data_IF_170604114503
#
_entry.id   IF_170604114503
#
_cell.length_a   1.000
_cell.length_b   1.000
_cell.length_c   1.000
_cell.angle_alpha   90.00
_cell.angle_beta   90.00
_cell.angle_gamma   90.00
#
_symmetry.space_group_name_H-M   'P 1'
#
loop_
_entity.id
_entity.type
_entity.pdbx_description
1 polymer ?
#
# COMPACT_ATOMS: atom_id res chain seq x y z
N UNK A 1 7.64 1.99 -14.62
CA UNK A 1 7.01 0.56 -13.95
C UNK A 1 5.90 1.39 -13.04
N UNK A 2 6.60 1.94 -11.90
CA UNK A 2 5.88 2.91 -10.89
C UNK A 2 4.41 3.68 -12.14
N UNK A 3 5.05 4.20 -13.23
CA UNK A 3 3.68 4.86 -14.13
C UNK A 3 3.06 4.66 -14.45
N UNK A 4 3.12 2.93 -15.14
CA UNK A 4 2.19 1.95 -15.73
C UNK A 4 1.38 1.40 -14.55
N UNK A 5 1.76 1.23 -13.00
CA UNK A 5 1.06 1.12 -12.32
C UNK A 5 0.01 1.82 -11.57
N UNK A 6 0.54 2.59 -11.62
CA UNK A 6 -0.68 3.95 -11.30
C UNK A 6 -2.28 4.20 -12.65
N UNK A 7 -1.14 4.43 -13.62
CA UNK A 7 -2.06 4.54 -15.01
C UNK A 7 -2.99 3.21 -14.74
N UNK A 8 -2.86 2.19 -14.30
CA UNK A 8 -3.77 1.40 -14.54
C UNK A 8 -4.87 1.49 -13.18
N UNK A 9 -4.59 1.47 -11.92
CA UNK A 9 -5.53 1.79 -11.19
C UNK A 9 -5.96 2.96 -11.51
N UNK A 10 -5.58 4.73 -11.88
CA UNK A 10 -6.51 5.17 -12.50
C UNK A 10 -7.32 5.13 -13.73
N UNK A 11 -6.88 4.59 -14.26
CA UNK A 11 -7.94 4.07 -15.44
C UNK A 11 -8.46 2.57 -14.58
N UNK A 12 -8.67 2.05 -13.96
CA UNK A 12 -9.68 1.38 -13.23
C UNK A 12 -11.08 1.98 -13.09
N UNK A 13 -10.44 3.14 -12.04
CA UNK A 13 -11.17 4.30 -11.74
C UNK A 13 -11.65 4.77 -12.22
N UNK A 14 -11.53 5.49 -13.30
CA UNK A 14 -12.00 6.46 -14.55
C UNK A 14 -13.13 5.28 -15.15
N UNK A 15 -12.82 4.15 -15.50
CA UNK A 15 -13.92 3.19 -16.20
C UNK A 15 -14.91 3.19 -14.79
N UNK A 16 -14.81 2.45 -14.17
CA UNK A 16 -15.94 3.09 -12.71
C UNK A 16 -16.79 3.65 -12.48
N UNK A 17 -15.80 5.11 -12.73
CA UNK A 17 -16.65 6.16 -12.82
C UNK A 17 -17.63 6.30 -13.75
N UNK A 18 -17.67 6.42 -15.46
CA UNK A 18 -18.45 6.04 -16.37
C UNK A 18 -20.11 5.52 -16.47
N UNK A 19 -18.99 4.26 -15.24
CA UNK A 19 -20.17 3.22 -15.58
C UNK A 19 -21.15 3.94 -13.76
N UNK A 20 -20.84 4.86 -13.10
CA UNK A 20 -21.35 5.65 -12.30
C UNK A 20 -21.21 4.59 -10.63
N UNK A 21 -20.16 4.24 -11.02
CA UNK A 21 -19.93 3.33 -9.38
C UNK A 21 -18.85 4.24 -8.31
N UNK A 22 -18.73 4.25 -7.16
CA UNK A 22 -17.58 5.07 -6.29
C UNK A 22 -16.42 3.86 -5.63
N UNK A 23 -15.31 4.49 -5.84
CA UNK A 23 -14.12 3.51 -5.93
C UNK A 23 -13.52 3.91 -4.38
N UNK A 24 -13.27 2.74 -3.37
CA UNK A 24 -12.21 2.90 -2.32
C UNK A 24 -11.33 2.66 -2.52
N UNK A 25 -10.01 3.44 -1.90
CA UNK A 25 -8.40 2.74 -2.28
C UNK A 25 -8.43 2.78 -0.85
N UNK A 26 -7.37 2.00 -0.59
CA UNK A 26 -6.74 1.49 0.76
C UNK A 26 -5.18 1.73 1.12
N UNK A 27 -4.19 2.62 0.99
CA UNK A 27 -3.02 2.19 1.26
C UNK A 27 -2.32 1.70 1.99
N UNK A 28 -1.82 0.73 2.26
CA UNK A 28 -1.09 0.18 3.32
C UNK A 28 0.02 0.08 3.49
N UNK A 29 0.60 1.13 4.68
CA UNK A 29 2.02 1.14 5.26
C UNK A 29 2.69 0.11 5.48
N UNK A 30 4.00 -0.62 5.96
CA UNK A 30 4.31 -1.51 6.24
C UNK A 30 5.70 -0.94 7.46
N UNK A 31 5.67 -1.17 8.90
CA UNK A 31 6.70 -0.53 9.52
C UNK A 31 7.91 -1.35 9.31
N UNK A 32 9.05 -0.88 9.10
CA UNK A 32 10.32 -1.76 9.01
C UNK A 32 10.41 -2.89 7.61
N UNK A 33 9.87 -3.07 6.81
CA UNK A 33 9.29 -4.39 5.72
C UNK A 33 10.45 -4.95 5.69
N UNK A 34 11.81 -4.34 5.23
CA UNK A 34 13.07 -4.91 4.91
C UNK A 34 13.62 -5.42 6.15
N UNK A 35 13.60 -5.19 7.37
CA UNK A 35 14.26 -5.30 8.61
C UNK A 35 13.38 -6.60 9.34
N UNK A 36 11.81 -7.22 9.06
CA UNK A 36 11.13 -7.76 9.78
C UNK A 36 10.87 -8.94 8.87
N UNK A 37 11.60 -9.27 7.85
CA UNK A 37 11.62 -10.57 7.81
C UNK A 37 12.00 -11.47 8.54
N UNK A 38 11.30 -12.69 8.69
CA UNK A 38 11.95 -13.64 9.36
C UNK A 38 12.51 -14.77 8.41
N UNK A 39 14.12 -15.28 8.35
CA UNK A 39 14.73 -16.24 8.10
C UNK A 39 14.22 -17.71 7.47
N UNK A 40 13.31 -18.07 8.38
CA UNK A 40 12.77 -19.47 8.57
C UNK A 40 11.37 -19.56 7.57
N UNK A 41 10.30 -18.63 7.84
CA UNK A 41 9.59 -18.04 7.21
C UNK A 41 9.87 -18.33 5.39
N UNK A 42 11.39 -17.18 4.96
CA UNK A 42 11.51 -16.92 4.19
C UNK A 42 11.76 -18.23 3.41
N UNK A 43 12.92 -19.00 3.72
CA UNK A 43 13.70 -20.21 3.24
C UNK A 43 12.24 -21.26 2.96
N UNK A 44 11.72 -21.52 4.10
CA UNK A 44 10.15 -22.26 3.88
C UNK A 44 9.72 -22.13 2.71
N UNK A 45 9.00 -20.90 2.11
CA UNK A 45 8.64 -20.35 1.26
C UNK A 45 9.07 -20.58 -0.20
N UNK A 46 10.38 -20.21 -0.20
CA UNK A 46 11.63 -20.53 -1.29
C UNK A 46 11.41 -22.11 -1.61
N UNK A 47 11.47 -23.01 -0.61
CA UNK A 47 11.34 -24.45 -0.55
C UNK A 47 9.48 -24.84 -1.09
N UNK A 48 8.75 -24.57 -0.47
CA UNK A 48 7.39 -24.78 -0.51
C UNK A 48 6.48 -24.19 -1.30
N UNK A 49 6.37 -22.92 -1.79
CA UNK A 49 5.85 -22.07 -2.62
C UNK A 49 6.63 -21.47 -4.00
N UNK A 50 7.58 -21.74 -3.93
CA UNK A 50 8.94 -21.39 -5.22
C UNK A 50 9.48 -22.88 -5.66
N UNK A 51 9.36 -23.22 -4.86
CA UNK A 51 10.05 -24.99 -5.72
C UNK A 51 11.71 -25.00 -6.07
N UNK A 52 12.25 -24.05 -4.50
CA UNK A 52 13.67 -23.82 -5.05
C UNK A 52 14.03 -24.93 -3.72
N UNK A 53 15.34 -25.82 -4.47
CA UNK A 53 15.25 -26.96 -3.57
C UNK A 53 17.05 -27.21 -3.97
N UNK A 54 17.60 -27.92 -3.09
CA UNK A 54 19.33 -28.64 -3.72
C UNK A 54 19.87 -26.72 -2.93
N UNK A 55 21.29 -26.82 -3.96
CA UNK A 55 22.29 -25.92 -3.61
C UNK A 55 21.43 -24.38 -3.65
N UNK A 56 20.60 -24.56 -4.16
CA UNK A 56 19.88 -22.97 -4.27
C UNK A 56 19.82 -22.48 -3.27
N UNK A 57 18.75 -23.20 -2.67
CA UNK A 57 18.27 -23.12 -1.27
C UNK A 57 19.31 -23.09 -0.13
N UNK A 58 20.35 -23.64 -0.18
CA UNK A 58 21.58 -23.73 1.10
C UNK A 58 22.31 -22.42 0.31
N UNK A 59 22.12 -22.22 -0.80
CA UNK A 59 22.92 -20.59 -1.05
C UNK A 59 21.97 -19.62 -0.45
N UNK A 60 20.81 -19.44 -0.73
CA UNK A 60 19.77 -18.44 0.11
C UNK A 60 20.19 -18.39 1.92
N UNK A 61 20.70 -19.71 2.17
CA UNK A 61 20.04 -20.16 3.82
C UNK A 61 21.79 -19.28 4.42
N UNK A 62 22.71 -19.84 3.64
CA UNK A 62 24.04 -19.38 4.06
C UNK A 62 24.19 -17.63 3.26
N UNK A 63 23.22 -17.29 2.94
CA UNK A 63 23.39 -15.62 2.50
C UNK A 63 22.87 -14.75 3.53
N UNK A 64 21.52 -15.86 4.45
CA UNK A 64 20.89 -15.12 5.49
C UNK A 64 21.85 -15.02 6.94
N UNK A 65 22.33 -16.55 7.12
CA UNK A 65 22.48 -16.77 8.28
C UNK A 65 24.23 -15.63 8.73
N UNK A 66 24.63 -16.00 9.68
CA UNK A 66 25.53 -15.64 10.30
C UNK A 66 26.06 -13.78 10.16
N UNK A 67 25.05 -13.40 9.84
CA UNK A 67 25.37 -11.72 9.48
C UNK A 67 25.21 -11.11 10.92
N UNK A 68 26.11 -9.80 10.85
CA UNK A 68 26.15 -9.03 11.85
C UNK A 68 26.09 -7.78 11.72
N UNK A 69 25.64 -6.54 12.37
CA UNK A 69 25.74 -5.43 12.33
C UNK A 69 25.95 -4.76 13.50
N UNK A 70 26.40 -3.18 13.02
CA UNK A 70 26.52 -2.66 13.96
C UNK A 70 26.31 -0.80 13.81
N UNK A 71 26.28 0.07 14.60
CA UNK A 71 26.27 1.71 14.17
C UNK A 71 27.49 2.40 14.64
N UNK A 72 27.70 3.03 14.06
CA UNK A 72 29.16 4.40 13.86
C UNK A 72 28.48 5.34 13.88
N UNK A 73 27.81 6.70 14.78
CA UNK A 73 28.29 7.61 14.65
C UNK A 73 29.42 8.54 14.49
N UNK A 74 29.06 9.28 13.38
CA UNK A 74 30.20 10.03 12.77
C UNK A 74 30.83 11.10 13.68
N UNK A 75 30.32 11.35 14.88
CA UNK A 75 30.87 12.11 15.55
C UNK A 75 31.81 11.73 16.84
N UNK A 76 31.84 9.97 16.59
CA UNK A 76 32.44 8.98 17.67
C UNK A 76 33.13 8.80 16.82
N UNK A 77 34.30 8.05 17.42
CA UNK A 77 35.54 7.23 17.04
C UNK A 77 35.13 5.47 17.46
N UNK A 78 34.25 5.75 18.06
CA UNK A 78 34.21 3.92 18.67
C UNK A 78 32.74 3.23 18.32
N UNK A 79 32.60 2.22 17.50
CA UNK A 79 31.65 1.77 16.95
C UNK A 79 30.73 1.00 18.08
N UNK A 80 29.60 0.98 17.98
CA UNK A 80 28.55 -0.06 18.70
C UNK A 80 29.00 -1.48 18.98
N UNK A 81 28.36 -2.30 19.70
CA UNK A 81 28.99 -3.72 19.83
C UNK A 81 28.36 -4.57 18.47
N UNK A 82 29.09 -5.44 17.73
CA UNK A 82 28.70 -6.38 16.67
C UNK A 82 27.22 -7.22 17.25
N UNK A 83 26.11 -6.92 16.64
CA UNK A 83 24.68 -7.66 16.87
C UNK A 83 24.17 -8.44 15.99
N UNK A 84 24.05 -9.79 16.23
CA UNK A 84 23.53 -11.08 14.86
C UNK A 84 22.30 -10.26 14.20
N UNK A 85 22.32 -10.41 12.89
CA UNK A 85 21.06 -9.97 12.21
C UNK A 85 19.77 -10.87 12.49
N UNK A 86 19.29 -11.15 12.70
CA UNK A 86 18.46 -12.38 13.03
C UNK A 86 17.25 -12.21 12.36
N UNK A 87 16.87 -11.27 11.54
CA UNK A 87 15.50 -10.97 11.15
C UNK A 87 15.99 -9.92 9.64
N UNK A 88 15.19 -9.28 8.89
CA UNK A 88 15.42 -8.62 7.96
C UNK A 88 16.45 -9.19 6.37
N UNK A 89 16.41 -8.36 5.84
CA UNK A 89 17.31 -8.46 4.45
C UNK A 89 18.30 -7.59 4.57
N UNK A 90 19.15 -8.04 3.98
CA UNK A 90 20.69 -7.17 3.53
C UNK A 90 20.04 -5.48 3.08
N UNK A 91 19.97 -4.30 3.40
CA UNK A 91 19.60 -3.45 3.15
C UNK A 91 20.70 -2.92 1.83
N UNK A 92 20.27 -2.55 0.64
CA UNK A 92 21.29 -2.00 -0.68
C UNK A 92 21.91 -2.88 -1.13
N UNK A 93 21.37 -4.55 -0.99
CA UNK A 93 21.53 -5.46 -1.90
C UNK A 93 20.79 -5.60 -2.99
N UNK A 94 20.79 -6.66 -4.38
CA UNK A 94 20.48 -6.72 -5.23
C UNK A 94 19.07 -7.05 -4.99
N UNK A 95 19.52 -8.53 -3.93
CA UNK A 95 18.64 -9.33 -3.56
C UNK A 95 17.52 -9.05 -2.65
N UNK A 96 17.64 -7.78 -1.74
CA UNK A 96 16.69 -7.52 -1.15
C UNK A 96 15.75 -7.43 -1.26
N UNK A 97 14.97 -6.49 -2.11
CA UNK A 97 13.60 -6.28 -2.73
C UNK A 97 13.07 -7.77 -3.13
N UNK A 98 14.03 -8.51 -4.29
CA UNK A 98 13.84 -9.60 -4.65
C UNK A 98 13.23 -10.97 -3.45
N UNK A 99 13.94 -11.40 -2.35
CA UNK A 99 13.41 -11.68 -1.35
C UNK A 99 12.28 -11.38 -0.62
N UNK A 100 12.45 -9.82 -0.11
CA UNK A 100 10.85 -9.40 -0.16
C UNK A 100 9.44 -9.94 -0.99
N UNK A 101 9.57 -9.51 -1.99
CA UNK A 101 8.34 -10.13 -2.90
C UNK A 101 8.15 -11.52 -3.07
N UNK A 102 9.21 -11.98 -2.92
CA UNK A 102 8.95 -13.60 -2.72
C UNK A 102 8.30 -13.96 -1.30
N UNK A 103 8.58 -13.22 -0.14
CA UNK A 103 8.21 -13.23 1.22
C UNK A 103 6.67 -12.76 1.09
N UNK A 104 6.33 -12.15 0.30
CA UNK A 104 4.96 -10.79 0.31
C UNK A 104 3.65 -12.04 -0.51
N UNK A 105 3.88 -13.19 -1.54
CA UNK A 105 3.43 -13.71 -2.60
C UNK A 105 2.24 -14.07 -2.11
N UNK A 106 1.96 -14.73 -0.69
CA UNK A 106 0.86 -15.39 -0.53
C UNK A 106 -0.26 -14.48 -0.22
N UNK A 107 0.19 -13.20 -0.06
CA UNK A 107 -0.76 -12.03 -0.06
C UNK A 107 -1.85 -11.76 -1.24
N UNK A 108 -1.11 -12.03 -2.24
CA UNK A 108 -1.68 -11.63 -3.52
C UNK A 108 -3.40 -12.93 -3.27
N UNK A 109 -2.95 -14.01 -3.03
CA UNK A 109 -3.58 -15.09 -3.40
C UNK A 109 -5.26 -14.55 -1.82
N UNK A 110 -4.44 -13.76 -0.69
CA UNK A 110 -5.68 -13.58 0.19
C UNK A 110 -6.04 -12.41 0.08
N UNK A 111 -5.93 -11.43 -0.88
CA UNK A 111 -7.14 -10.36 -1.24
C UNK A 111 -7.70 -10.95 -2.43
N UNK A 112 -7.30 -11.62 -3.46
CA UNK A 112 -8.16 -12.05 -4.40
C UNK A 112 -9.34 -13.08 -3.97
N UNK A 113 -9.14 -13.70 -2.75
CA UNK A 113 -9.91 -14.07 -2.06
C UNK A 113 -11.17 -13.67 -1.73
N UNK A 114 -11.32 -12.43 -1.32
CA UNK A 114 -12.14 -11.08 -0.80
C UNK A 114 -12.98 -10.71 -1.84
N UNK A 115 -12.65 -10.57 -3.54
CA UNK A 115 -12.81 -10.18 -4.48
C UNK A 115 -12.62 -8.61 -4.40
N UNK A 116 -11.07 -8.13 -3.76
CA UNK A 116 -10.86 -6.92 -3.65
C UNK A 116 -9.45 -7.00 -4.83
N UNK A 117 -9.74 -5.87 -5.80
CA UNK A 117 -8.43 -5.52 -6.31
C UNK A 117 -7.22 -4.92 -5.00
N UNK A 118 -5.62 -5.49 -5.78
CA UNK A 118 -4.72 -4.88 -5.68
C UNK A 118 -4.28 -4.26 -6.23
N UNK A 119 -3.00 -3.55 -5.92
CA UNK A 119 -1.86 -3.11 -6.78
C UNK A 119 -0.62 -3.36 -5.55
N UNK A 120 0.91 -4.20 -5.57
CA UNK A 120 2.20 -3.92 -5.03
C UNK A 120 3.02 -3.76 -5.50
N UNK A 121 3.89 -3.01 -4.91
CA UNK A 121 4.78 -2.68 -5.41
C UNK A 121 6.25 -2.60 -4.17
N UNK A 122 7.23 -3.19 -4.20
CA UNK A 122 8.22 -3.49 -2.91
C UNK A 122 6.94 -3.71 -1.96
N UNK A 123 7.71 -2.82 -0.97
CA UNK A 123 6.41 -2.63 0.48
C UNK A 123 5.23 -1.72 0.69
N UNK A 124 5.47 -1.08 -0.87
CA UNK A 124 3.64 -0.42 -0.83
C UNK A 124 2.37 -1.42 -1.73
N UNK A 125 1.92 -1.41 -0.72
CA UNK A 125 0.30 -2.25 -1.09
C UNK A 125 -0.58 -1.47 -0.79
N UNK A 126 -1.74 -0.91 -2.20
CA UNK A 126 -2.81 -0.71 -2.59
C UNK A 126 -3.73 -1.40 -2.39
N UNK A 127 -4.98 -1.28 -1.74
CA UNK A 127 -6.12 -2.29 -2.10
C UNK A 127 -6.83 -1.44 -2.60
N UNK A 128 -8.28 -1.63 -3.67
CA UNK A 128 -9.11 -0.76 -4.41
C UNK A 128 -10.32 -1.81 -4.64
N UNK A 129 -11.18 -1.05 -4.47
CA UNK A 129 -12.41 -1.41 -4.79
C UNK A 129 -13.66 -0.43 -4.89
N UNK A 130 -14.29 -0.98 -6.56
CA UNK A 130 -15.41 -0.33 -6.66
C UNK A 130 -16.68 -0.94 -6.92
N UNK A 131 -17.74 0.09 -6.31
CA UNK A 131 -18.95 -0.74 -6.05
C UNK A 131 -20.10 0.56 -6.38
N UNK A 132 -21.54 0.67 -6.19
CA UNK A 132 -22.29 0.87 -6.61
C UNK A 132 -23.26 1.37 -4.90
N UNK A 133 -23.93 2.56 -4.93
CA UNK A 133 -24.04 3.18 -3.51
C UNK A 133 -25.23 2.14 -2.92
N UNK A 134 -25.86 1.62 -3.42
CA UNK A 134 -27.12 0.59 -2.61
C UNK A 134 -26.11 -0.96 -2.46
N UNK A 135 -25.04 -1.24 -2.90
CA UNK A 135 -24.18 -2.49 -2.71
C UNK A 135 -23.51 -2.42 -1.30
N UNK A 136 -23.67 -2.70 -0.55
CA UNK A 136 -23.18 -3.13 0.84
C UNK A 136 -21.84 -4.47 1.13
N UNK A 137 -22.52 -5.39 0.44
CA UNK A 137 -21.31 -6.50 -0.03
C UNK A 137 -19.51 -5.97 0.12
N UNK A 138 -19.31 -5.53 -1.16
CA UNK A 138 -18.36 -4.83 -1.76
C UNK A 138 -17.66 -4.20 0.12
N UNK A 139 -17.77 -3.31 0.60
CA UNK A 139 -17.38 -3.24 1.72
C UNK A 139 -17.19 -3.30 2.96
N UNK A 140 -18.27 -4.86 3.36
CA UNK A 140 -17.91 -6.06 4.08
C UNK A 140 -16.65 -7.18 3.66
N UNK A 141 -16.63 -7.21 2.18
CA UNK A 141 -15.45 -7.73 1.80
C UNK A 141 -13.59 -7.21 2.06
N UNK A 142 -14.12 -5.93 1.71
CA UNK A 142 -12.84 -4.75 1.90
C UNK A 142 -12.56 -5.26 3.46
N UNK A 143 -13.50 -5.35 4.60
CA UNK A 143 -13.61 -5.28 5.90
C UNK A 143 -12.69 -6.47 6.21
N UNK A 144 -13.02 -7.41 5.71
CA UNK A 144 -12.98 -8.80 5.87
C UNK A 144 -11.43 -8.95 5.63
N UNK A 145 -11.07 -8.68 4.07
CA UNK A 145 -10.43 -8.83 3.89
C UNK A 145 -8.90 -7.74 4.16
N UNK A 146 -9.33 -6.96 4.98
CA UNK A 146 -8.01 -6.08 6.01
C UNK A 146 -8.08 -6.70 7.52
N UNK A 147 -9.14 -7.38 8.26
CA UNK A 147 -8.72 -8.37 8.93
C UNK A 147 -7.99 -9.48 8.74
N UNK A 148 -8.26 -10.12 7.72
CA UNK A 148 -7.38 -11.69 7.18
C UNK A 148 -6.02 -11.05 7.14
N UNK A 149 -5.83 -9.88 6.60
CA UNK A 149 -4.28 -9.34 5.66
C UNK A 149 -3.75 -8.43 6.99
N UNK A 150 -4.72 -8.26 8.15
CA UNK A 150 -3.31 -8.11 9.63
C UNK A 150 -3.38 -9.08 10.47
N UNK A 151 -3.80 -10.22 10.13
CA UNK A 151 -3.59 -11.44 11.01
C UNK A 151 -2.91 -12.14 10.16
N UNK A 152 -2.68 -12.19 8.86
CA UNK A 152 -1.76 -13.14 8.02
C UNK A 152 -0.35 -12.07 8.03
N UNK A 153 -0.04 -10.56 8.55
CA UNK A 153 1.09 -9.74 8.24
C UNK A 153 1.46 -9.92 9.72
N UNK A 154 0.82 -10.35 11.01
CA UNK A 154 1.31 -10.26 12.05
C UNK A 154 1.84 -11.66 12.51
N UNK A 155 1.40 -12.82 12.05
CA UNK A 155 1.63 -13.94 11.51
C UNK A 155 3.30 -14.41 10.82
N UNK A 156 3.45 -13.24 10.14
CA UNK A 156 4.62 -13.33 9.09
C UNK A 156 5.86 -12.13 9.70
N UNK A 157 5.58 -11.95 10.97
CA UNK A 157 6.20 -10.80 11.73
C UNK A 157 6.34 -9.41 10.44
N UNK A 158 5.36 -8.96 10.09
CA UNK A 158 5.37 -7.69 9.59
C UNK A 158 4.46 -7.25 10.17
N UNK A 159 4.52 -5.93 10.13
CA UNK A 159 3.88 -4.82 10.97
C UNK A 159 3.20 -3.91 10.43
N UNK A 160 1.61 -3.96 10.58
CA UNK A 160 1.03 -2.55 9.41
C UNK A 160 1.16 -1.38 10.53
N UNK A 161 1.63 -0.63 9.57
CA UNK A 161 1.23 0.91 10.09
C UNK A 161 0.16 1.37 10.37
N UNK A 162 -0.93 1.37 10.96
CA UNK A 162 -2.43 1.71 11.31
C UNK A 162 -2.32 3.37 11.14
N UNK A 163 -1.20 4.01 11.62
CA UNK A 163 -1.29 5.67 11.53
C UNK A 163 -0.44 6.16 10.51
N UNK A 164 0.08 5.37 9.38
CA UNK A 164 0.49 6.13 8.25
C UNK A 164 -0.72 4.87 6.84
N UNK A 165 -1.37 4.33 7.26
CA UNK A 165 -2.79 3.62 6.30
C UNK A 165 -3.57 4.80 6.26
N UNK A 166 -3.44 5.00 4.88
CA UNK A 166 -4.84 6.30 4.62
C UNK A 166 -5.28 5.50 3.44
N UNK A 167 -6.98 5.42 4.61
CA UNK A 167 -8.19 5.25 3.12
C UNK A 167 -8.62 6.62 2.43
N UNK A 168 -8.63 6.81 1.38
CA UNK A 168 -9.32 7.03 0.38
C UNK A 168 -10.45 6.89 -0.52
N UNK A 169 -11.55 7.78 -0.59
CA UNK A 169 -12.87 7.13 -0.84
C UNK A 169 -12.89 8.40 -1.90
N UNK A 170 -13.17 7.74 -3.33
CA UNK A 170 -13.65 8.35 -4.45
C UNK A 170 -14.40 8.02 -4.81
N UNK A 171 -15.76 9.19 -4.85
CA UNK A 171 -16.67 9.33 -5.29
C UNK A 171 -16.83 10.37 -6.47
N UNK A 172 -17.57 10.08 -7.63
CA UNK A 172 -18.08 11.14 -8.75
C UNK A 172 -19.23 11.60 -9.11
N UNK A 173 -20.34 10.98 -7.87
CA UNK A 173 -21.75 11.53 -7.85
C UNK A 173 -21.68 12.80 -6.98
N UNK A 174 -23.10 13.37 -7.85
CA UNK A 174 -23.03 15.18 -7.16
C UNK A 174 -23.56 14.49 -5.61
N UNK A 175 -23.05 15.93 -5.07
CA UNK A 175 -23.07 15.66 -3.27
C UNK A 175 -24.45 15.06 -2.50
N UNK A 176 -24.13 14.07 -2.44
CA UNK A 176 -24.79 13.07 -1.03
C UNK A 176 -24.08 12.91 -0.09
N UNK A 177 -24.50 13.25 1.43
CA UNK A 177 -23.43 12.94 2.44
C UNK A 177 -22.98 11.65 2.13
N UNK A 178 -21.60 11.84 2.30
CA UNK A 178 -20.47 10.43 1.88
C UNK A 178 -20.85 9.58 2.72
N UNK A 179 -20.86 8.52 2.31
CA UNK A 179 -20.88 7.46 3.32
C UNK A 179 -20.32 7.25 4.40
N UNK A 180 -20.36 7.15 5.64
CA UNK A 180 -19.62 7.35 6.67
C UNK A 180 -18.18 6.53 6.52
N UNK A 181 -17.46 6.64 6.81
CA UNK A 181 -15.87 6.35 6.44
C UNK A 181 -16.00 4.88 7.28
N UNK A 182 -15.32 4.44 6.46
CA UNK A 182 -15.33 2.57 6.96
C UNK A 182 -13.99 2.53 8.09
N UNK A 183 -13.91 3.23 8.79
CA UNK A 183 -13.65 2.67 10.17
C UNK A 183 -12.91 1.52 10.40
N UNK A 184 -11.58 1.09 10.13
CA UNK A 184 -10.86 -0.36 10.46
C UNK A 184 -10.25 0.04 11.91
N UNK A 185 -11.09 -0.14 12.73
CA UNK A 185 -10.91 -0.31 14.71
C UNK A 185 -10.15 0.62 14.91
N UNK A 186 -10.38 2.33 14.63
CA UNK A 186 -10.62 3.30 15.48
C UNK A 186 -9.01 4.21 14.80
N UNK A 187 -8.49 3.37 14.22
CA UNK A 187 -7.05 3.17 14.24
C UNK A 187 -6.05 4.22 12.30
N UNK A 188 -7.24 4.18 12.09
CA UNK A 188 -6.62 4.21 10.35
C UNK A 188 -7.15 6.25 9.92
N UNK A 189 -6.25 6.89 9.24
CA UNK A 189 -6.65 7.98 9.03
C UNK A 189 -7.68 7.66 7.62
N UNK A 190 -8.99 8.43 7.83
CA UNK A 190 -9.52 8.46 6.70
C UNK A 190 -9.67 9.88 6.02
N UNK A 191 -8.76 9.76 4.76
CA UNK A 191 -8.90 10.88 3.95
C UNK A 191 -9.88 10.97 2.55
N UNK A 192 -11.16 11.25 3.14
CA UNK A 192 -12.18 11.16 2.48
C UNK A 192 -12.15 12.39 1.46
N UNK A 193 -12.16 12.29 0.12
CA UNK A 193 -12.56 13.27 -1.43
C UNK A 193 -13.34 12.86 -2.08
N UNK A 194 -14.27 13.89 -2.40
CA UNK A 194 -15.44 13.21 -3.65
C UNK A 194 -14.62 14.04 -4.90
N UNK A 195 -14.96 13.47 -6.00
CA UNK A 195 -13.80 14.20 -7.43
C UNK A 195 -15.03 13.95 -8.56
N UNK A 196 -15.87 15.15 -8.92
CA UNK A 196 -16.61 15.12 -9.26
C UNK A 196 -16.34 15.70 -10.76
N UNK A 197 -16.74 15.00 -12.04
CA UNK A 197 -16.90 15.40 -13.17
C UNK A 197 -18.08 16.34 -13.37
N UNK A 198 -18.24 18.08 -13.54
CA UNK A 198 -18.84 19.00 -14.09
C UNK A 198 -19.51 18.70 -15.48
N UNK A 199 -20.40 18.95 -15.47
CA UNK A 199 -21.30 19.00 -17.22
C UNK A 199 -20.46 19.08 -18.11
N UNK A 200 -19.62 20.97 -17.61
CA UNK A 200 -18.54 21.74 -19.06
C UNK A 200 -17.07 20.27 -19.03
N UNK A 201 -16.97 19.54 -18.37
CA UNK A 201 -15.98 18.67 -18.59
C UNK A 201 -14.75 18.37 -17.87
N UNK A 202 -14.87 19.90 -16.87
CA UNK A 202 -13.83 20.20 -15.70
C UNK A 202 -14.15 19.13 -14.53
N UNK A 203 -12.55 18.50 -13.73
CA UNK A 203 -12.59 18.16 -13.02
C UNK A 203 -12.83 18.85 -11.62
N UNK A 204 -13.36 18.01 -9.72
CA UNK A 204 -13.80 19.16 -8.93
C UNK A 204 -13.49 18.22 -7.89
N UNK A 205 -12.35 18.36 -6.99
CA UNK A 205 -11.66 17.86 -6.10
C UNK A 205 -12.64 18.74 -4.77
N UNK A 206 -13.34 17.60 -3.79
CA UNK A 206 -13.95 18.43 -2.27
C UNK A 206 -12.86 17.67 -0.92
N UNK A 207 -12.82 18.43 -0.26
CA UNK A 207 -12.07 17.85 0.55
C UNK A 207 -12.97 17.48 2.20
N UNK A 208 -12.25 16.99 3.04
CA UNK A 208 -13.02 16.23 4.07
C UNK A 208 -12.48 17.68 4.89
N UNK A 209 -13.53 17.88 5.37
CA UNK A 209 -14.04 19.02 6.34
C UNK A 209 -14.06 20.85 5.90
N UNK A 210 -14.11 20.79 4.62
CA UNK A 210 -14.28 22.11 3.85
C UNK A 210 -15.05 21.51 2.71
N UNK A 211 -16.38 21.84 2.98
CA UNK A 211 -18.07 21.86 1.98
C UNK A 211 -17.60 22.46 0.58
N UNK A 212 -16.87 23.79 1.24
CA UNK A 212 -16.31 24.79 0.11
C UNK A 212 -14.91 25.24 -0.71
N UNK A 213 -14.39 24.34 -0.68
CA UNK A 213 -13.13 24.29 -1.33
C UNK A 213 -12.87 23.59 -2.63
N UNK A 214 -13.64 23.55 -3.18
CA UNK A 214 -13.20 23.10 -5.03
C UNK A 214 -12.58 23.25 -5.85
N UNK A 215 -11.41 22.62 -5.72
CA UNK A 215 -10.10 22.88 -6.54
C UNK A 215 -10.74 22.58 -8.36
N UNK A 216 -10.63 23.33 -9.30
CA UNK A 216 -11.43 23.18 -10.41
C UNK A 216 -10.14 23.04 -11.12
N UNK A 217 -10.03 21.79 -11.99
CA UNK A 217 -9.00 21.41 -12.83
C UNK A 217 -9.56 21.52 -14.36
N UNK A 218 -9.38 22.40 -15.16
CA UNK A 218 -9.88 23.02 -16.52
C UNK A 218 -9.38 21.54 -17.74
N UNK A 219 -10.25 21.06 -17.84
CA UNK A 219 -10.18 20.08 -19.03
C UNK A 219 -9.29 19.16 -19.07
N UNK A 220 -7.94 18.85 -18.73
CA UNK A 220 -7.30 17.89 -19.18
C UNK A 220 -7.15 16.88 -18.25
N UNK A 221 -7.26 16.06 -18.86
CA UNK A 221 -7.55 14.44 -18.13
C UNK A 221 -6.02 14.06 -17.53
N UNK A 222 -4.89 15.10 -17.96
CA UNK A 222 -3.18 15.01 -18.03
C UNK A 222 -3.01 15.65 -16.58
N UNK A 223 -3.57 16.84 -16.39
CA UNK A 223 -3.47 17.56 -15.39
C UNK A 223 -3.60 17.31 -14.08
N UNK A 224 -5.15 17.01 -14.32
CA UNK A 224 -5.56 16.10 -13.17
C UNK A 224 -4.98 14.53 -13.16
N UNK A 225 -4.19 13.83 -14.15
CA UNK A 225 -3.86 12.79 -13.85
C UNK A 225 -2.61 13.10 -12.96
N UNK A 226 -1.50 14.54 -13.75
CA UNK A 226 -0.37 14.53 -12.55
C UNK A 226 -1.17 15.26 -11.02
N UNK A 227 -2.06 15.92 -11.15
CA UNK A 227 -2.14 15.90 -9.60
C UNK A 227 -2.29 15.01 -8.58
N UNK A 228 -3.22 14.34 -9.26
CA UNK A 228 -3.40 12.91 -8.72
C UNK A 228 -2.40 11.87 -8.30
N UNK A 229 -1.77 11.82 -8.95
CA UNK A 229 -0.25 11.00 -9.14
C UNK A 229 0.55 12.07 -7.96
N UNK A 230 0.90 13.32 -8.13
CA UNK A 230 1.41 13.90 -7.60
C UNK A 230 1.12 13.56 -5.88
N UNK A 231 -0.39 13.79 -5.68
CA UNK A 231 -0.88 13.55 -4.24
C UNK A 231 -0.88 12.15 -3.94
N UNK A 232 -1.09 10.91 -4.64
CA UNK A 232 -0.90 9.73 -4.26
C UNK A 232 0.75 9.18 -3.86
N UNK A 233 1.67 10.03 -4.51
CA UNK A 233 2.66 10.08 -4.27
C UNK A 233 3.08 10.79 -3.07
N UNK A 234 2.82 11.73 -3.09
CA UNK A 234 2.71 13.11 -1.79
C UNK A 234 2.00 12.23 -0.26
N UNK A 235 0.45 11.44 -0.23
CA UNK A 235 0.94 10.44 0.58
C UNK A 235 1.44 9.68 0.89
N UNK A 236 1.68 8.63 -0.28
CA UNK A 236 2.63 7.60 0.15
C UNK A 236 4.45 8.01 0.94
N UNK A 237 4.73 8.79 0.33
CA UNK A 237 6.51 9.72 0.69
C UNK A 237 5.79 10.43 2.58
N UNK A 238 4.60 10.31 2.76
CA UNK A 238 4.14 11.29 3.89
C UNK A 238 4.62 12.67 4.29
N UNK A 239 3.27 13.09 4.93
CA UNK A 239 3.61 14.44 4.80
C UNK A 239 4.50 15.38 5.71
N UNK A 240 5.72 14.25 5.87
CA UNK A 240 6.68 15.38 6.77
C UNK A 240 8.33 15.07 5.88
N UNK A 241 8.21 14.89 4.82
CA UNK A 241 9.56 14.72 3.87
C UNK A 241 9.35 15.78 2.77
N UNK A 242 8.55 16.86 2.61
CA UNK A 242 8.48 18.49 2.47
C UNK A 242 9.20 19.79 2.85
N UNK A 243 8.86 19.37 4.35
CA UNK A 243 9.52 20.83 5.04
C UNK A 243 10.84 20.35 6.13
N UNK A 244 11.88 20.32 4.93
CA UNK A 244 13.41 20.89 5.32
C UNK A 244 14.04 20.92 3.76
#
# INVERSE_FOLDING_TARGET
ITETALTRVVNDILISSDEGKSTVIMLLDLSAAFDTIDHSILLHRLDNDVGLTGTVLAWFSSYLSNRFQYVQKCADSTPSLYTEVQYGVPQGSVLGPLLFSLYMLPLGSLIRKHNVNFHSYADDTQLYLSFKSNEVSPMLSLISCVSELKEWMNKNYLSLNTDKTDELVVDFRRPRPLMDPVIIRGDCRTISFMLGRMPRGDWVVSWPGTPTDFFFFPSGLLEFFFFFLFFLSTLAIGPYSFLR
#
